data_IF_752928999854
#
_entry.id   IF_752928999854
#
_cell.length_a   1.000
_cell.length_b   1.000
_cell.length_c   1.000
_cell.angle_alpha   90.00
_cell.angle_beta   90.00
_cell.angle_gamma   90.00
#
_symmetry.space_group_name_H-M   'P 1'
#
loop_
_entity.id
_entity.type
_entity.pdbx_description
1 polymer ?
#
# COMPACT_ATOMS: atom_id res chain seq x y z
N UNK A 1 40.20 -12.69 31.23
CA UNK A 1 40.94 -12.70 29.86
C UNK A 1 40.21 -11.52 29.36
N UNK A 2 41.47 -10.05 29.65
CA UNK A 2 40.99 -8.78 29.37
C UNK A 2 41.38 -8.57 28.31
N UNK A 3 39.88 -7.70 27.41
CA UNK A 3 40.37 -7.04 25.99
C UNK A 3 41.11 -6.25 25.60
N UNK A 4 42.22 -6.75 24.71
CA UNK A 4 43.65 -5.99 24.79
C UNK A 4 42.65 -4.27 23.31
N UNK A 5 43.27 -3.61 23.69
CA UNK A 5 42.69 -2.57 22.78
C UNK A 5 43.24 -2.05 21.47
N UNK A 6 42.14 -2.33 20.75
CA UNK A 6 43.41 -2.60 18.94
C UNK A 6 44.10 -1.28 18.63
N UNK A 7 44.80 -1.17 18.63
CA UNK A 7 45.99 -0.21 18.17
C UNK A 7 45.67 0.70 16.90
N UNK A 8 44.53 0.60 16.05
CA UNK A 8 44.17 0.71 14.94
C UNK A 8 43.43 2.04 14.50
N UNK A 9 42.61 2.34 16.34
CA UNK A 9 41.98 3.34 15.91
C UNK A 9 42.29 4.84 15.84
N UNK A 10 42.37 5.01 14.48
CA UNK A 10 42.90 6.15 14.11
C UNK A 10 42.31 7.42 14.60
N UNK A 11 42.96 8.48 15.18
CA UNK A 11 42.32 9.76 15.95
C UNK A 11 40.44 9.95 15.14
N UNK A 12 39.77 9.65 16.38
CA UNK A 12 38.34 10.21 16.16
C UNK A 12 37.65 11.55 15.12
N UNK A 13 37.46 11.07 14.25
CA UNK A 13 36.99 12.67 13.55
C UNK A 13 36.38 13.76 14.65
N UNK A 14 36.44 14.18 14.46
CA UNK A 14 35.55 15.38 15.27
C UNK A 14 34.13 15.13 15.14
N UNK A 15 33.09 15.56 16.17
CA UNK A 15 31.78 15.13 15.85
C UNK A 15 31.25 16.23 14.60
N UNK A 16 30.35 15.98 13.73
CA UNK A 16 30.46 17.55 13.07
C UNK A 16 29.29 18.07 13.50
N UNK A 17 29.59 19.29 13.39
CA UNK A 17 29.01 20.24 13.75
C UNK A 17 27.27 20.30 14.59
N UNK A 18 27.14 20.84 15.46
CA UNK A 18 25.64 20.82 16.03
C UNK A 18 25.02 21.44 14.75
N UNK A 19 24.01 20.61 14.24
CA UNK A 19 22.89 21.15 13.08
C UNK A 19 22.31 22.48 13.97
N UNK A 20 21.93 23.23 13.41
CA UNK A 20 20.86 24.42 14.21
C UNK A 20 19.57 23.58 13.52
N UNK A 21 19.20 22.79 15.00
CA UNK A 21 17.53 22.36 14.65
C UNK A 21 16.49 23.41 15.06
N UNK A 22 15.29 23.20 14.29
CA UNK A 22 14.51 24.19 14.60
C UNK A 22 12.79 23.87 14.98
N UNK A 23 12.72 24.70 15.75
CA UNK A 23 11.47 24.16 16.74
C UNK A 23 10.44 23.56 16.08
N UNK A 24 9.34 22.39 16.21
CA UNK A 24 8.70 21.83 14.97
C UNK A 24 7.61 22.54 15.48
N UNK A 25 6.64 22.62 14.14
CA UNK A 25 5.53 23.18 14.20
C UNK A 25 4.39 22.51 15.56
N UNK A 26 3.47 23.41 16.16
CA UNK A 26 2.58 22.57 17.54
C UNK A 26 1.96 21.79 17.30
N UNK A 27 1.40 21.05 16.25
CA UNK A 27 0.95 20.27 16.06
C UNK A 27 1.58 19.05 16.24
N UNK A 28 2.86 19.09 15.94
CA UNK A 28 3.58 17.74 15.72
C UNK A 28 4.48 17.09 17.35
N UNK A 29 4.49 18.93 17.47
CA UNK A 29 5.06 18.91 19.17
C UNK A 29 4.52 18.29 19.77
N UNK A 30 2.87 18.23 20.10
CA UNK A 30 1.95 17.03 20.72
C UNK A 30 1.89 15.88 20.61
N UNK A 31 2.62 15.29 19.19
CA UNK A 31 2.59 14.10 19.07
C UNK A 31 4.14 13.79 19.20
N UNK A 32 5.01 14.36 19.76
CA UNK A 32 6.27 14.40 20.13
C UNK A 32 7.84 14.38 19.58
N UNK A 33 6.81 15.48 18.08
CA UNK A 33 8.70 15.39 17.43
C UNK A 33 8.70 16.98 17.94
N UNK A 34 9.55 16.95 18.77
CA UNK A 34 10.15 18.58 19.51
C UNK A 34 11.19 19.68 18.06
N UNK A 35 11.55 18.70 17.38
CA UNK A 35 12.67 19.70 16.83
C UNK A 35 12.63 19.03 14.93
N UNK A 36 12.92 20.20 14.14
CA UNK A 36 13.41 19.25 12.90
C UNK A 36 15.34 18.83 12.68
N UNK A 37 15.31 17.89 12.48
CA UNK A 37 16.59 17.74 11.36
C UNK A 37 17.27 18.94 10.53
N UNK A 38 16.62 19.49 10.02
CA UNK A 38 16.97 20.50 8.92
C UNK A 38 16.11 21.73 9.18
N UNK A 39 16.88 23.15 8.87
CA UNK A 39 16.66 24.05 8.70
C UNK A 39 15.36 24.77 7.39
N UNK A 40 15.35 23.84 6.70
CA UNK A 40 14.89 24.38 5.61
C UNK A 40 13.38 24.22 5.50
N UNK A 41 12.39 25.05 4.88
CA UNK A 41 11.16 25.00 5.01
C UNK A 41 10.31 23.66 4.17
N UNK A 42 9.25 23.15 4.62
CA UNK A 42 8.63 21.87 3.68
C UNK A 42 8.12 22.69 2.08
N UNK A 43 8.42 22.19 1.12
CA UNK A 43 7.73 22.06 0.05
C UNK A 43 6.20 22.86 0.20
N UNK A 44 5.63 22.68 1.37
CA UNK A 44 4.22 23.05 0.94
C UNK A 44 3.18 22.06 0.16
N UNK A 45 2.15 22.49 -0.10
CA UNK A 45 1.09 21.97 -0.12
C UNK A 45 -0.37 21.58 0.22
N UNK A 46 -0.80 20.68 -0.23
CA UNK A 46 -1.83 20.29 0.08
C UNK A 46 -1.77 18.39 -0.34
N UNK A 47 -1.76 17.68 0.52
CA UNK A 47 -2.12 16.22 0.90
C UNK A 47 -2.96 15.86 0.42
N UNK A 48 -3.07 14.95 -0.25
CA UNK A 48 -4.64 14.13 -0.78
C UNK A 48 -5.70 14.80 -0.75
N UNK A 49 -5.85 16.18 -1.70
CA UNK A 49 -7.13 16.93 -2.06
C UNK A 49 -8.07 16.09 -3.21
N UNK A 50 -7.89 14.92 -3.74
CA UNK A 50 -8.61 14.14 -4.46
C UNK A 50 -8.05 12.36 -4.64
N UNK A 51 -8.62 11.61 -4.57
CA UNK A 51 -8.41 10.41 -5.02
C UNK A 51 -7.05 10.23 -5.66
N UNK A 52 -7.37 10.91 -6.43
CA UNK A 52 -6.27 11.08 -8.09
C UNK A 52 -4.63 11.01 -7.54
N UNK A 53 -4.21 11.55 -6.78
CA UNK A 53 -3.43 12.22 -5.99
C UNK A 53 -2.41 11.10 -4.66
N UNK A 54 -3.41 10.08 -5.06
CA UNK A 54 -2.88 9.16 -4.93
C UNK A 54 -3.32 7.49 -5.52
N UNK A 55 -2.35 7.52 -6.03
CA UNK A 55 -2.28 6.10 -7.19
C UNK A 55 -1.17 4.80 -6.31
N UNK A 56 -2.14 3.86 -6.34
CA UNK A 56 -1.49 2.76 -5.96
C UNK A 56 -1.85 1.50 -7.12
N UNK A 57 -0.73 0.81 -7.34
CA UNK A 57 -0.94 -0.37 -8.33
C UNK A 57 -0.11 -1.26 -8.01
N UNK A 58 -0.83 -2.07 -7.29
CA UNK A 58 -0.16 -3.68 -7.01
C UNK A 58 0.50 -4.38 -8.14
N UNK A 59 1.92 -4.56 -7.83
CA UNK A 59 2.85 -5.63 -8.88
C UNK A 59 2.87 -7.15 -8.10
N UNK A 60 2.14 -7.94 -8.82
CA UNK A 60 2.29 -9.36 -8.84
C UNK A 60 3.62 -9.70 -9.10
N UNK A 61 3.79 -10.93 -7.91
CA UNK A 61 5.46 -11.81 -7.98
C UNK A 61 5.00 -12.67 -9.76
N UNK A 62 6.47 -12.77 -10.29
CA UNK A 62 6.76 -13.43 -11.52
C UNK A 62 6.20 -14.47 -11.37
N UNK A 63 6.01 -14.91 -10.76
CA UNK A 63 4.99 -16.85 -11.21
C UNK A 63 3.93 -17.27 -11.28
N UNK A 64 3.05 -15.85 -11.21
CA UNK A 64 1.76 -15.37 -11.47
C UNK A 64 1.59 -15.46 -13.06
N UNK A 65 1.04 -17.05 -13.38
CA UNK A 65 0.51 -17.38 -14.70
C UNK A 65 -0.68 -17.76 -14.51
N UNK A 66 -1.68 -16.82 -14.70
CA UNK A 66 -3.20 -16.85 -14.72
C UNK A 66 -3.69 -17.67 -16.36
N UNK A 67 -4.33 -18.44 -16.49
CA UNK A 67 -5.05 -19.00 -17.54
C UNK A 67 -5.47 -18.50 -18.56
N UNK A 68 -5.85 -18.33 -19.54
CA UNK A 68 -6.78 -17.28 -20.67
C UNK A 68 -7.97 -17.02 -19.81
N UNK A 69 -9.03 -16.31 -20.19
CA UNK A 69 -10.02 -16.19 -19.33
C UNK A 69 -11.72 -16.55 -20.57
N UNK A 70 -10.78 -17.27 -21.80
CA UNK A 70 -11.83 -18.17 -22.46
C UNK A 70 -11.37 -20.03 -22.23
N UNK A 71 -10.53 -19.72 -21.29
CA UNK A 71 -10.24 -21.56 -21.24
C UNK A 71 -11.59 -21.72 -20.30
N UNK A 72 -11.20 -23.15 -20.37
CA UNK A 72 -12.56 -24.24 -19.65
C UNK A 72 -12.63 -23.98 -18.57
N UNK A 73 -13.66 -23.52 -17.70
CA UNK A 73 -14.17 -23.10 -16.30
C UNK A 73 -13.82 -24.42 -15.15
N UNK A 74 -14.44 -25.73 -16.24
CA UNK A 74 -13.71 -26.93 -15.53
C UNK A 74 -12.71 -27.61 -14.81
N UNK A 75 -11.71 -26.43 -15.21
CA UNK A 75 -10.32 -26.72 -15.12
C UNK A 75 -9.92 -25.28 -13.51
N UNK A 76 -10.45 -24.51 -13.77
CA UNK A 76 -10.61 -23.81 -12.50
C UNK A 76 -11.21 -23.56 -11.77
N UNK A 77 -11.12 -23.20 -10.63
CA UNK A 77 -12.00 -22.56 -9.06
C UNK A 77 -12.06 -21.26 -9.36
N UNK A 78 -10.95 -20.76 -9.30
CA UNK A 78 -11.58 -19.03 -9.30
C UNK A 78 -11.09 -18.55 -10.56
N UNK A 79 -11.53 -17.08 -10.65
CA UNK A 79 -11.76 -15.83 -11.59
C UNK A 79 -10.72 -15.12 -10.80
N UNK A 80 -9.53 -14.44 -11.26
CA UNK A 80 -8.76 -13.51 -10.88
C UNK A 80 -8.99 -12.19 -11.92
N UNK A 81 -9.64 -11.23 -11.31
CA UNK A 81 -9.81 -10.08 -11.74
C UNK A 81 -8.70 -9.09 -11.68
N UNK A 82 -8.26 -7.80 -11.92
CA UNK A 82 -7.46 -6.53 -12.28
C UNK A 82 -8.45 -5.84 -11.74
N UNK A 83 -8.94 -5.02 -10.54
CA UNK A 83 -9.73 -4.08 -10.49
C UNK A 83 -9.06 -2.76 -9.47
N UNK A 84 -9.48 -1.82 -10.72
CA UNK A 84 -8.88 -0.33 -10.34
C UNK A 84 -10.14 0.46 -9.13
N UNK A 85 -10.37 0.49 -7.70
CA UNK A 85 -11.08 1.63 -7.23
C UNK A 85 -11.00 2.76 -7.23
N UNK A 86 -11.88 3.55 -6.95
CA UNK A 86 -11.46 5.41 -7.26
C UNK A 86 -12.41 5.63 -6.16
N UNK A 87 -12.18 6.09 -4.66
CA UNK A 87 -12.32 6.23 -3.40
C UNK A 87 -13.36 5.34 -2.81
N UNK A 88 -13.04 4.24 -2.53
CA UNK A 88 -13.81 3.04 -2.39
C UNK A 88 -13.17 2.36 -0.81
N UNK A 89 -13.71 1.86 -0.32
CA UNK A 89 -13.18 0.97 0.77
C UNK A 89 -13.27 -0.42 -0.18
N UNK A 90 -12.62 -1.07 0.16
CA UNK A 90 -12.30 -2.78 -0.36
C UNK A 90 -13.07 -3.82 -0.13
N UNK A 91 -13.13 -3.25 1.26
CA UNK A 91 -14.49 -4.70 1.68
C UNK A 91 -15.82 -3.84 1.56
N UNK A 92 -15.62 -2.55 1.52
CA UNK A 92 -17.71 -2.51 1.07
C UNK A 92 -17.63 -2.86 -0.33
N UNK A 93 -16.12 -2.98 -1.27
CA UNK A 93 -16.81 -2.98 -3.26
C UNK A 93 -16.80 -4.57 -3.04
N UNK A 94 -16.14 -5.42 -2.09
CA UNK A 94 -15.99 -6.76 -2.15
C UNK A 94 -17.82 -7.18 -1.76
N UNK A 95 -17.94 -6.68 -0.95
CA UNK A 95 -19.58 -6.65 -0.05
C UNK A 95 -20.82 -6.80 -1.71
N UNK A 96 -19.95 -5.26 -1.96
CA UNK A 96 -21.35 -4.94 -3.08
C UNK A 96 -20.94 -6.03 -4.77
N UNK A 97 -19.97 -6.32 -4.52
CA UNK A 97 -19.73 -7.23 -5.97
C UNK A 97 -20.13 -8.91 -5.47
N UNK A 98 -20.41 -9.26 -3.88
CA UNK A 98 -20.82 -10.86 -3.70
C UNK A 98 -22.53 -10.66 -3.82
N UNK A 99 -22.91 -9.09 -3.44
CA UNK A 99 -24.26 -9.70 -3.67
C UNK A 99 -24.56 -9.12 -5.30
N UNK A 100 -23.99 -8.33 -5.68
CA UNK A 100 -24.36 -8.52 -7.50
C UNK A 100 -24.20 -9.55 -8.33
N UNK A 101 -23.45 -10.24 -7.82
CA UNK A 101 -23.49 -11.90 -8.55
C UNK A 101 -24.44 -12.42 -7.65
N UNK A 102 -25.31 -12.36 -6.55
CA UNK A 102 -25.72 -12.81 -5.90
C UNK A 102 -24.73 -14.53 -4.99
N UNK A 103 -23.74 -14.02 -4.56
CA UNK A 103 -22.44 -15.09 -3.85
C UNK A 103 -22.34 -14.74 -2.28
N UNK A 104 -21.97 -15.47 -1.43
CA UNK A 104 -21.62 -15.40 0.01
C UNK A 104 -20.15 -14.45 -0.58
N UNK A 105 -19.82 -13.69 0.46
CA UNK A 105 -18.61 -12.78 0.71
C UNK A 105 -18.12 -13.40 0.51
N UNK A 106 -17.50 -14.56 1.63
CA UNK A 106 -16.33 -15.60 1.57
C UNK A 106 -16.04 -15.98 0.35
N UNK A 107 -16.49 -15.89 -0.84
CA UNK A 107 -16.22 -16.53 -2.21
C UNK A 107 -15.18 -15.24 -2.74
N UNK A 108 -15.20 -14.13 -2.20
CA UNK A 108 -14.50 -13.01 -2.86
C UNK A 108 -13.28 -12.83 -2.22
N UNK A 109 -12.10 -12.58 -2.19
CA UNK A 109 -10.97 -12.45 -1.66
C UNK A 109 -9.86 -11.69 -2.00
N UNK A 110 -8.94 -10.81 -1.83
CA UNK A 110 -7.90 -9.73 -2.46
C UNK A 110 -6.92 -9.78 -0.92
N UNK A 111 -5.61 -9.58 -1.21
CA UNK A 111 -4.43 -9.51 -0.97
C UNK A 111 -4.12 -7.62 -0.01
N UNK A 112 -4.09 -7.49 1.33
CA UNK A 112 -3.95 -6.56 1.90
C UNK A 112 -5.23 -5.37 1.74
N UNK A 113 -5.43 -4.41 2.28
CA UNK A 113 -5.96 -3.27 2.39
C UNK A 113 -5.25 -1.80 1.72
N UNK A 114 -6.17 -1.27 1.24
CA UNK A 114 -6.00 -0.15 0.09
C UNK A 114 -6.74 0.79 0.74
N UNK A 115 -5.94 2.26 0.76
CA UNK A 115 -6.39 3.76 0.93
C UNK A 115 -7.92 3.77 0.41
N UNK A 116 -8.95 4.16 0.86
CA UNK A 116 -10.03 4.62 0.60
C UNK A 116 -10.20 5.96 -0.33
N UNK A 117 -8.93 6.63 0.33
CA UNK A 117 -9.19 8.12 -0.50
C UNK A 117 -8.20 8.66 -1.60
N UNK A 118 -8.00 6.99 -2.66
CA UNK A 118 -7.23 6.94 -3.18
C UNK A 118 -7.70 6.23 -4.60
N UNK A 119 -6.41 5.98 -5.46
CA UNK A 119 -7.23 5.45 -6.90
C UNK A 119 -6.27 4.31 -7.07
N UNK A 120 -6.73 2.79 -6.45
CA UNK A 120 -6.07 1.64 -6.07
C UNK A 120 -6.36 0.15 -7.41
N UNK A 121 -5.06 -0.17 -7.62
CA UNK A 121 -5.18 -1.34 -8.36
C UNK A 121 -4.88 -2.14 -7.78
N UNK A 122 -5.87 -3.61 -7.97
CA UNK A 122 -5.07 -4.49 -6.98
C UNK A 122 -5.67 -6.02 -7.77
N UNK A 123 -5.35 -7.39 -7.46
CA UNK A 123 -6.22 -8.26 -7.59
C UNK A 123 -7.49 -8.60 -6.83
N UNK A 124 -8.26 -9.31 -7.21
CA UNK A 124 -9.35 -9.90 -6.31
C UNK A 124 -9.55 -11.33 -7.20
N UNK A 125 -9.85 -12.47 -6.31
CA UNK A 125 -10.25 -13.44 -6.97
C UNK A 125 -11.33 -14.08 -6.39
N UNK A 126 -12.16 -14.77 -7.28
CA UNK A 126 -13.94 -14.91 -7.14
C UNK A 126 -13.64 -16.72 -7.23
N UNK A 127 -14.03 -17.37 -5.99
CA UNK A 127 -14.10 -18.85 -5.96
C UNK A 127 -15.75 -19.12 -6.91
N UNK A 128 -15.82 -19.74 -8.01
CA UNK A 128 -16.35 -20.73 -8.70
C UNK A 128 -17.77 -19.31 -9.77
N UNK A 129 -17.44 -18.43 -10.11
CA UNK A 129 -17.25 -17.55 -10.37
C UNK A 129 -16.70 -17.54 -12.31
N UNK A 130 -17.12 -17.10 -13.22
CA UNK A 130 -16.96 -17.31 -14.71
C UNK A 130 -16.79 -15.58 -15.27
N UNK A 131 -15.73 -15.84 -16.28
CA UNK A 131 -16.15 -13.63 -16.62
C UNK A 131 -17.34 -13.74 -16.83
N UNK A 132 -18.29 -14.59 -17.78
CA UNK A 132 -19.46 -13.87 -18.49
C UNK A 132 -20.67 -13.79 -17.12
N UNK A 133 -20.07 -14.42 -15.66
CA UNK A 133 -20.73 -14.09 -14.57
C UNK A 133 -21.00 -12.42 -14.35
N UNK A 134 -19.98 -11.38 -14.79
CA UNK A 134 -19.34 -10.51 -14.05
C UNK A 134 -20.70 -9.43 -15.18
N UNK A 135 -20.92 -8.28 -14.07
CA UNK A 135 -21.79 -7.49 -14.28
C UNK A 135 -21.18 -6.50 -15.30
N UNK A 136 -22.14 -6.53 -15.81
CA UNK A 136 -21.36 -5.12 -17.04
C UNK A 136 -21.32 -3.32 -16.27
#
# INVERSE_FOLDING_TARGET
MADDPDPDAGPGADPPPARDSREAHPVERAVGVDQYVSDVDGTGGRLRVAPEDFRVRELEAEDLDPAPVDADRGDYAHLLCRVTLRGWDTNDFAGRLSDALGISRERVAWAGTKDKHAVTTQLFTIRDVGADDLPA
#
